data_IF_980185902536
#
_entry.id   IF_980185902536
#
_cell.length_a   1.000
_cell.length_b   1.000
_cell.length_c   1.000
_cell.angle_alpha   90.00
_cell.angle_beta   90.00
_cell.angle_gamma   90.00
#
_symmetry.space_group_name_H-M   'P 1'
#
loop_
_entity.id
_entity.type
_entity.pdbx_description
1 polymer ?
#
# COMPACT_ATOMS: atom_id res chain seq x y z
N UNK A 1 -17.82 -27.33 -13.67
CA UNK A 1 -17.65 -25.65 -13.42
C UNK A 1 -17.02 -25.36 -11.95
N UNK A 2 -16.09 -25.45 -12.16
CA UNK A 2 -15.77 -24.60 -10.47
C UNK A 2 -16.59 -23.38 -10.29
N UNK A 3 -16.75 -23.58 -8.96
CA UNK A 3 -17.57 -21.83 -8.30
C UNK A 3 -16.76 -20.92 -8.59
N UNK A 4 -17.33 -19.42 -9.26
CA UNK A 4 -16.30 -17.76 -9.03
C UNK A 4 -16.61 -17.68 -7.72
N UNK A 5 -15.08 -17.71 -6.60
CA UNK A 5 -15.68 -17.10 -5.94
C UNK A 5 -15.75 -15.17 -6.07
N UNK A 6 -16.76 -14.67 -5.93
CA UNK A 6 -16.73 -13.34 -6.30
C UNK A 6 -16.46 -12.73 -4.86
N UNK A 7 -15.40 -11.69 -4.82
CA UNK A 7 -15.70 -11.15 -3.89
C UNK A 7 -15.73 -9.44 -3.59
N UNK A 8 -15.72 -9.02 -2.88
CA UNK A 8 -16.52 -7.85 -2.39
C UNK A 8 -14.87 -6.89 -1.86
N UNK A 9 -14.13 -6.26 -2.58
CA UNK A 9 -13.03 -5.44 -1.28
C UNK A 9 -13.71 -4.40 -1.04
N UNK A 10 -12.50 -4.44 0.43
CA UNK A 10 -12.61 -2.50 0.77
C UNK A 10 -12.98 -2.26 0.05
N UNK A 11 -13.45 -0.62 1.01
CA UNK A 11 -13.86 0.45 0.06
C UNK A 11 -12.72 1.65 -0.74
N UNK A 12 -11.53 1.50 0.04
CA UNK A 12 -10.32 2.12 0.16
C UNK A 12 -9.16 1.54 -1.31
N UNK A 13 -9.60 -0.17 -1.12
CA UNK A 13 -9.33 -1.30 -2.60
C UNK A 13 -9.56 -0.58 -3.73
N UNK A 14 -11.34 -0.26 -3.58
CA UNK A 14 -12.11 -0.33 -4.32
C UNK A 14 -11.98 1.07 -5.37
N UNK A 15 -11.50 1.85 -4.35
CA UNK A 15 -11.12 3.46 -5.05
C UNK A 15 -10.10 3.42 -5.56
N UNK A 16 -9.26 2.70 -5.43
CA UNK A 16 -8.36 2.63 -6.37
C UNK A 16 -8.12 2.51 -8.01
N UNK A 17 -9.28 1.88 -8.17
CA UNK A 17 -9.83 1.84 -9.93
C UNK A 17 -9.84 3.23 -10.26
N UNK A 18 -10.36 4.49 -9.76
CA UNK A 18 -11.00 5.59 -9.72
C UNK A 18 -9.71 6.54 -9.54
N UNK A 19 -9.63 7.57 -10.79
CA UNK A 19 -8.69 9.01 -9.99
C UNK A 19 -8.47 9.72 -8.70
N UNK A 20 -7.85 9.65 -8.08
CA UNK A 20 -7.83 10.28 -6.48
C UNK A 20 -8.29 11.87 -6.22
N UNK A 21 -9.74 12.05 -5.56
CA UNK A 21 -9.78 13.62 -6.57
C UNK A 21 -9.34 14.43 -5.00
N UNK A 22 -8.96 15.53 -5.26
CA UNK A 22 -7.99 16.63 -4.30
C UNK A 22 -9.56 17.04 -3.54
N UNK A 23 -9.19 17.20 -2.67
CA UNK A 23 -9.73 18.13 -1.21
C UNK A 23 -9.45 19.63 -0.97
N UNK A 24 -8.71 19.90 -2.24
CA UNK A 24 -8.09 21.25 -1.75
C UNK A 24 -9.24 22.37 -1.97
N UNK A 25 -10.16 22.11 -2.86
CA UNK A 25 -11.80 22.70 -3.11
C UNK A 25 -12.85 22.76 -1.81
N UNK A 26 -12.46 21.66 -1.26
CA UNK A 26 -13.46 21.48 0.04
C UNK A 26 -12.64 21.84 1.18
N UNK A 27 -11.41 21.87 1.62
CA UNK A 27 -10.43 22.33 3.01
C UNK A 27 -9.71 23.54 2.75
N UNK A 28 -10.46 24.29 3.15
CA UNK A 28 -9.74 25.75 2.64
C UNK A 28 -8.08 25.78 3.30
N UNK A 29 -7.27 26.11 2.01
CA UNK A 29 -5.80 25.89 2.35
C UNK A 29 -4.89 25.22 2.32
N UNK A 30 -5.93 24.05 2.16
CA UNK A 30 -5.19 22.85 1.74
C UNK A 30 -4.47 22.57 0.32
N UNK A 31 -3.28 23.03 0.02
CA UNK A 31 -3.03 23.37 -1.04
C UNK A 31 -2.13 21.66 -1.58
N UNK A 32 -2.06 21.21 -3.29
CA UNK A 32 -1.76 20.34 -3.82
C UNK A 32 -0.39 19.74 -2.77
N UNK A 33 0.32 20.48 -2.54
CA UNK A 33 1.58 20.34 -2.19
C UNK A 33 1.24 19.57 -0.28
N UNK A 34 1.03 20.26 0.33
CA UNK A 34 -0.06 19.51 1.38
C UNK A 34 -0.56 18.23 1.32
N UNK A 35 -1.61 18.41 0.59
CA UNK A 35 -2.32 16.82 0.52
C UNK A 35 -1.21 15.67 0.22
N UNK A 36 -0.17 16.20 -1.08
CA UNK A 36 0.56 15.29 -1.44
C UNK A 36 1.28 14.68 -0.11
N UNK A 37 2.03 15.39 0.58
CA UNK A 37 2.74 14.97 1.82
C UNK A 37 1.97 14.03 2.84
N UNK A 38 0.62 14.80 3.19
CA UNK A 38 -0.55 14.01 3.71
C UNK A 38 -0.71 13.04 3.16
N UNK A 39 -0.97 12.81 2.47
CA UNK A 39 -1.37 11.23 1.79
C UNK A 39 0.10 9.93 1.76
N UNK A 40 0.98 10.88 1.65
CA UNK A 40 1.95 9.85 1.77
C UNK A 40 2.54 9.27 3.57
N UNK A 41 1.90 10.30 4.38
CA UNK A 41 1.90 10.09 5.66
C UNK A 41 2.74 11.01 6.35
N UNK A 42 3.36 12.43 6.03
CA UNK A 42 3.73 13.40 6.84
C UNK A 42 2.30 13.91 7.48
N UNK A 43 2.37 14.03 8.45
CA UNK A 43 1.40 14.63 9.76
C UNK A 43 1.74 16.13 10.25
N UNK A 44 0.94 16.36 10.53
CA UNK A 44 0.83 17.65 11.81
C UNK A 44 1.21 17.45 13.13
N UNK A 45 1.30 17.55 14.15
CA UNK A 45 1.97 17.34 15.49
C UNK A 45 1.99 18.51 16.49
N UNK A 46 1.29 18.54 17.58
CA UNK A 46 1.35 19.55 18.43
C UNK A 46 2.11 19.10 19.60
N UNK A 47 3.08 20.02 20.17
CA UNK A 47 4.39 19.31 21.01
C UNK A 47 4.47 20.85 21.86
N UNK A 48 5.61 20.70 22.83
CA UNK A 48 6.02 21.39 23.62
C UNK A 48 6.59 22.79 22.91
N UNK A 49 7.21 22.45 21.72
CA UNK A 49 7.71 23.71 20.75
C UNK A 49 6.84 24.31 20.14
N UNK A 50 5.57 24.02 20.12
CA UNK A 50 4.03 24.24 18.73
C UNK A 50 4.08 23.26 18.11
N UNK A 51 3.69 23.97 17.14
CA UNK A 51 3.12 22.55 15.91
C UNK A 51 4.32 22.48 14.90
N UNK A 52 4.01 21.17 14.62
CA UNK A 52 5.47 20.57 13.67
C UNK A 52 4.49 19.74 12.80
N UNK A 53 5.48 20.19 11.35
CA UNK A 53 4.66 19.38 10.30
C UNK A 53 6.22 18.68 10.14
N UNK A 54 6.24 17.38 9.54
CA UNK A 54 7.00 16.42 9.34
C UNK A 54 6.51 14.80 9.30
N UNK A 55 7.09 14.10 9.56
CA UNK A 55 7.42 12.68 9.91
C UNK A 55 8.36 11.96 9.68
N UNK A 56 8.18 10.15 9.87
CA UNK A 56 9.46 9.79 10.07
C UNK A 56 9.76 9.65 8.34
N UNK A 57 11.06 9.99 8.02
CA UNK A 57 11.20 10.01 6.39
C UNK A 57 12.35 8.30 6.83
N UNK A 58 12.40 7.81 5.64
CA UNK A 58 13.12 6.92 5.91
C UNK A 58 12.75 5.59 6.90
N UNK A 59 11.49 5.64 6.79
CA UNK A 59 10.83 4.30 6.95
C UNK A 59 11.09 4.24 8.12
N UNK A 60 10.75 5.75 9.60
CA UNK A 60 11.09 5.67 10.78
C UNK A 60 13.11 5.99 11.04
N UNK A 61 13.43 5.74 10.10
CA UNK A 61 15.08 5.76 10.96
C UNK A 61 15.78 7.19 10.62
N UNK A 62 15.08 8.29 10.59
CA UNK A 62 15.08 9.59 10.38
C UNK A 62 13.66 10.62 10.16
N UNK A 63 14.04 11.91 11.17
CA UNK A 63 12.59 12.35 10.76
C UNK A 63 13.07 13.49 9.97
N UNK A 64 12.33 14.54 9.24
CA UNK A 64 12.41 16.31 8.98
C UNK A 64 10.47 16.51 9.87
N UNK A 65 11.25 17.51 10.86
CA UNK A 65 10.03 18.24 11.23
C UNK A 65 10.91 19.65 11.14
N UNK A 66 9.44 20.31 10.63
CA UNK A 66 9.55 21.56 10.24
C UNK A 66 8.70 22.39 11.31
N UNK A 67 8.66 23.64 11.71
CA UNK A 67 8.06 24.46 12.51
C UNK A 67 6.81 24.99 11.86
N UNK A 68 5.12 24.71 12.10
CA UNK A 68 4.68 25.36 11.23
C UNK A 68 3.48 25.91 12.23
N UNK A 69 2.37 26.00 11.41
CA UNK A 69 1.34 27.07 12.16
C UNK A 69 -0.24 25.93 12.96
N UNK A 70 -0.99 26.54 13.94
CA UNK A 70 -2.01 25.94 14.32
C UNK A 70 -3.17 25.77 13.15
N UNK A 71 -2.85 26.81 12.08
CA UNK A 71 -4.08 26.89 10.91
C UNK A 71 -3.56 25.32 10.04
N UNK A 72 -2.67 25.19 9.46
CA UNK A 72 -1.90 23.74 8.81
C UNK A 72 -2.25 22.78 10.20
N UNK A 73 -2.23 22.92 11.57
CA UNK A 73 -2.68 21.66 12.60
C UNK A 73 -4.16 21.27 11.87
N UNK A 74 -5.19 22.39 11.77
CA UNK A 74 -6.34 22.51 11.46
C UNK A 74 -6.98 21.67 10.23
N UNK A 75 -6.01 22.07 9.14
CA UNK A 75 -6.48 21.49 8.04
C UNK A 75 -5.70 19.90 7.76
N UNK A 76 -4.73 19.78 8.74
CA UNK A 76 -4.20 18.40 8.55
C UNK A 76 -4.96 17.56 9.42
N UNK A 77 -6.11 18.06 10.29
CA UNK A 77 -6.83 17.17 11.03
C UNK A 77 -8.53 16.87 10.88
N UNK A 78 -8.92 18.09 10.00
CA UNK A 78 -9.79 17.98 9.02
C UNK A 78 -9.09 16.93 7.88
N UNK A 79 -8.18 17.06 7.09
CA UNK A 79 -7.67 16.23 5.89
C UNK A 79 -7.78 14.78 6.54
N UNK A 80 -7.27 14.74 7.74
CA UNK A 80 -6.99 13.28 8.16
C UNK A 80 -8.37 12.68 8.89
N UNK A 81 -9.28 13.52 9.44
CA UNK A 81 -10.81 12.45 9.52
C UNK A 81 -11.26 12.34 8.38
N UNK A 82 -11.03 12.75 7.11
CA UNK A 82 -11.66 12.38 5.48
C UNK A 82 -10.81 11.04 4.61
N UNK A 83 -9.29 11.30 4.91
CA UNK A 83 -8.67 10.35 4.15
C UNK A 83 -7.61 9.21 5.18
N UNK A 84 -7.52 9.46 6.57
CA UNK A 84 -6.65 9.22 7.03
C UNK A 84 -7.77 8.18 8.09
N UNK A 85 -6.54 7.64 8.91
CA UNK A 85 -7.47 6.66 9.81
C UNK A 85 -7.87 7.15 11.09
N UNK A 86 -8.56 6.79 11.81
CA UNK A 86 -9.49 7.53 12.91
C UNK A 86 -8.17 7.17 13.74
N UNK A 87 -7.98 8.16 14.87
CA UNK A 87 -7.58 8.07 15.73
C UNK A 87 -7.64 7.63 17.11
N UNK A 88 -8.38 6.16 17.25
CA UNK A 88 -8.79 5.24 18.00
C UNK A 88 -7.86 3.85 18.38
N UNK A 89 -7.50 3.75 19.88
CA UNK A 89 -6.31 2.78 19.86
C UNK A 89 -7.58 2.33 21.19
N UNK A 90 -7.72 0.58 20.22
CA UNK A 90 -8.97 0.46 21.53
C UNK A 90 -8.13 -1.31 21.52
N UNK A 91 -6.84 -1.69 20.84
CA UNK A 91 -6.52 -2.84 21.03
C UNK A 91 -7.30 -3.84 20.39
N UNK A 92 -8.53 -4.35 19.93
CA UNK A 92 -9.57 -5.10 19.82
C UNK A 92 -9.02 -5.19 17.93
N UNK A 93 -9.14 -4.25 17.40
CA UNK A 93 -8.36 -4.25 16.49
C UNK A 93 -7.33 -5.55 15.67
N UNK A 94 -6.03 -4.79 16.83
CA UNK A 94 -5.02 -5.50 17.05
C UNK A 94 -5.11 -6.69 17.65
N UNK A 95 -5.86 -6.92 18.53
CA UNK A 95 -5.69 -8.84 18.77
C UNK A 95 -6.36 -9.54 17.77
N UNK A 96 -7.78 -8.90 17.01
CA UNK A 96 -8.18 -10.06 15.87
C UNK A 96 -7.36 -9.78 15.00
N UNK A 97 -6.39 -9.01 13.89
CA UNK A 97 -5.63 -9.55 13.38
C UNK A 97 -4.88 -10.01 13.75
N UNK A 98 -3.85 -10.24 14.74
CA UNK A 98 -3.09 -10.97 15.99
C UNK A 98 -3.72 -12.64 15.79
N UNK A 99 -4.78 -12.70 16.13
CA UNK A 99 -5.41 -14.07 16.06
C UNK A 99 -5.69 -14.49 14.79
N UNK A 100 -6.01 -14.13 13.27
CA UNK A 100 -6.01 -14.46 12.65
C UNK A 100 -5.01 -14.49 11.76
N UNK A 101 -3.76 -13.42 11.78
CA UNK A 101 -2.62 -14.24 11.66
C UNK A 101 -1.73 -15.68 12.10
N UNK A 102 -2.13 -16.01 13.30
CA UNK A 102 -1.41 -17.16 14.14
C UNK A 102 -2.38 -18.44 13.26
N UNK A 103 -3.87 -18.02 12.57
CA UNK A 103 -4.29 -19.15 12.56
C UNK A 103 -3.79 -19.41 10.75
N UNK A 104 -2.98 -18.71 10.28
CA UNK A 104 -2.26 -18.90 8.71
C UNK A 104 -0.99 -18.96 9.11
N UNK A 105 0.07 -19.32 10.39
CA UNK A 105 1.25 -19.18 10.74
C UNK A 105 1.92 -17.58 10.32
N UNK A 106 1.33 -17.13 10.18
CA UNK A 106 2.24 -15.30 9.85
C UNK A 106 2.21 -14.45 11.82
N UNK A 107 3.14 -14.71 11.62
CA UNK A 107 3.69 -13.14 13.07
C UNK A 107 3.43 -12.14 12.47
N UNK A 108 2.81 -11.74 13.57
CA UNK A 108 2.34 -9.67 13.30
C UNK A 108 3.88 -9.41 14.45
N UNK A 109 4.37 -8.93 13.49
CA UNK A 109 5.60 -7.65 14.61
C UNK A 109 5.00 -5.94 14.37
N UNK A 110 5.51 -5.36 15.46
CA UNK A 110 4.79 -3.93 16.11
C UNK A 110 6.07 -3.75 15.80
N UNK A 111 6.37 -2.85 14.91
CA UNK A 111 7.53 -1.81 15.16
C UNK A 111 7.54 -1.39 16.56
N UNK A 112 9.00 -1.40 16.88
CA UNK A 112 9.57 -0.66 18.30
C UNK A 112 9.26 0.89 18.62
N UNK A 113 8.10 1.19 19.40
CA UNK A 113 7.67 2.38 19.74
C UNK A 113 8.37 3.47 19.90
N UNK A 114 9.76 2.89 20.18
CA UNK A 114 10.76 3.83 20.39
C UNK A 114 11.54 4.03 19.22
N UNK A 115 11.19 5.15 19.09
CA UNK A 115 11.92 6.13 17.69
C UNK A 115 13.44 6.44 18.63
N UNK A 116 14.25 5.12 18.52
CA UNK A 116 15.52 5.08 19.19
C UNK A 116 16.18 6.65 18.99
N UNK A 117 15.97 7.42 17.81
CA UNK A 117 16.44 8.64 17.25
C UNK A 117 15.29 9.78 17.33
N UNK A 118 14.04 9.68 18.21
CA UNK A 118 13.52 10.81 17.87
C UNK A 118 13.87 11.94 19.52
N UNK A 119 14.62 13.00 18.89
CA UNK A 119 14.91 13.73 20.06
C UNK A 119 14.61 14.05 21.47
N UNK A 120 14.91 13.07 22.69
CA UNK A 120 14.41 12.84 23.30
C UNK A 120 13.64 14.48 24.75
N UNK A 121 13.66 15.48 23.87
CA UNK A 121 13.14 16.66 23.79
C UNK A 121 11.90 16.89 23.18
N UNK A 122 11.50 15.89 21.93
CA UNK A 122 9.90 16.26 21.72
C UNK A 122 8.61 14.94 21.64
N UNK A 123 9.35 14.08 22.24
CA UNK A 123 8.25 13.11 22.77
C UNK A 123 7.40 12.56 22.39
N UNK A 124 7.14 12.66 20.68
CA UNK A 124 6.31 12.33 19.46
C UNK A 124 6.02 10.74 20.14
N UNK A 125 5.33 10.49 20.24
CA UNK A 125 4.38 8.94 20.44
C UNK A 125 3.68 8.79 19.65
N UNK A 126 4.22 8.11 18.04
CA UNK A 126 3.94 7.84 16.98
C UNK A 126 2.98 6.59 17.20
N UNK A 127 1.40 6.62 17.35
CA UNK A 127 0.69 5.64 17.62
C UNK A 127 0.40 5.32 16.09
N UNK A 128 0.02 3.70 16.31
CA UNK A 128 -0.41 3.20 15.10
C UNK A 128 -2.19 3.26 15.24
N UNK A 129 -2.70 3.56 14.51
CA UNK A 129 -4.29 3.58 14.98
C UNK A 129 -4.77 2.17 14.75
N UNK A 130 -5.61 1.74 15.43
CA UNK A 130 -6.40 0.34 15.47
C UNK A 130 -7.06 0.44 14.25
N UNK A 131 -7.32 1.18 13.24
CA UNK A 131 -8.07 1.42 11.77
C UNK A 131 -6.87 0.74 10.93
N UNK A 132 -5.95 1.12 11.28
CA UNK A 132 -4.53 0.56 10.51
C UNK A 132 -5.21 -1.53 10.98
N UNK A 133 -5.13 -1.69 11.79
CA UNK A 133 -5.40 -3.03 11.83
C UNK A 133 -6.79 -3.76 11.27
N UNK A 134 -7.61 -2.33 11.41
CA UNK A 134 -8.61 -3.34 11.08
C UNK A 134 -8.50 -3.72 9.59
N UNK A 135 -8.05 -2.66 9.01
CA UNK A 135 -8.17 -2.57 7.21
C UNK A 135 -6.80 -3.67 7.12
N UNK A 136 -5.89 -3.71 7.63
CA UNK A 136 -5.16 -5.03 7.44
C UNK A 136 -5.79 -6.54 7.51
N UNK A 137 -6.73 -6.33 8.49
CA UNK A 137 -7.31 -7.77 8.66
C UNK A 137 -8.32 -7.90 7.66
N UNK A 138 -9.31 -6.64 7.13
CA UNK A 138 -10.26 -6.67 5.99
C UNK A 138 -9.30 -7.31 4.69
N UNK A 139 -8.46 -6.69 4.32
CA UNK A 139 -7.71 -6.99 2.96
C UNK A 139 -7.52 -8.43 3.17
N UNK A 140 -6.61 -9.10 3.93
CA UNK A 140 -6.12 -10.16 4.26
C UNK A 140 -7.39 -11.45 4.18
N UNK A 141 -8.27 -10.95 4.64
CA UNK A 141 -9.65 -11.91 4.66
C UNK A 141 -10.01 -12.08 3.40
N UNK A 142 -9.85 -11.24 2.56
CA UNK A 142 -10.73 -11.25 1.13
C UNK A 142 -8.98 -11.65 -0.25
N UNK A 143 -8.10 -12.15 0.26
CA UNK A 143 -7.48 -13.00 -0.43
C UNK A 143 -8.00 -14.78 -0.65
N UNK A 144 -7.15 -15.03 -1.55
CA UNK A 144 -7.09 -16.19 -1.97
C UNK A 144 -6.36 -16.94 -0.11
N UNK A 145 -7.17 -18.38 0.55
CA UNK A 145 -6.62 -19.00 1.51
C UNK A 145 -5.10 -19.32 1.40
N UNK A 146 -4.63 -19.69 0.28
CA UNK A 146 -3.09 -20.30 -0.06
C UNK A 146 -1.98 -19.25 -0.34
N UNK A 147 -2.55 -17.97 -0.31
CA UNK A 147 -1.69 -16.29 -0.96
C UNK A 147 -0.56 -16.07 0.77
N UNK A 148 -1.94 -16.61 2.00
CA UNK A 148 -2.10 -16.66 3.12
C UNK A 148 -1.10 -17.78 4.06
N UNK A 149 -0.87 -19.12 3.13
CA UNK A 149 -0.51 -20.13 3.49
C UNK A 149 1.61 -20.06 2.49
N UNK A 150 1.85 -18.92 2.50
CA UNK A 150 2.43 -18.50 1.77
C UNK A 150 3.99 -18.99 2.65
N UNK A 151 5.21 -19.77 2.45
CA UNK A 151 6.17 -20.14 2.67
C UNK A 151 7.22 -18.77 2.86
N UNK A 152 6.76 -17.86 1.79
CA UNK A 152 7.72 -16.07 1.88
C UNK A 152 6.41 -15.02 2.27
N UNK A 153 5.63 -15.41 3.03
CA UNK A 153 4.77 -14.48 3.26
C UNK A 153 4.79 -15.20 5.24
N UNK A 154 5.97 -14.88 6.06
CA UNK A 154 5.91 -15.34 7.03
C UNK A 154 5.20 -14.71 8.62
N UNK A 155 6.31 -13.25 8.26
CA UNK A 155 5.76 -12.04 9.09
C UNK A 155 4.96 -11.04 8.43
N UNK A 156 4.30 -10.09 9.49
CA UNK A 156 3.95 -8.62 8.70
C UNK A 156 4.27 -7.68 10.08
N UNK A 157 5.12 -6.67 9.81
CA UNK A 157 5.65 -5.90 10.66
C UNK A 157 4.50 -4.49 9.85
N UNK A 158 3.80 -4.23 11.01
CA UNK A 158 3.23 -2.86 11.17
C UNK A 158 3.79 -2.03 12.05
N UNK A 159 3.56 -0.77 11.43
CA UNK A 159 4.51 0.64 12.26
C UNK A 159 6.38 0.58 12.13
N UNK A 160 7.05 1.34 12.77
CA UNK A 160 8.68 1.48 12.86
C UNK A 160 9.08 1.38 11.70
N UNK A 161 10.19 1.27 11.85
CA UNK A 161 11.37 0.75 10.92
C UNK A 161 12.03 0.07 9.96
N UNK A 162 12.72 -0.25 9.21
CA UNK A 162 13.47 -1.71 8.43
C UNK A 162 14.14 -1.58 7.71
N UNK A 163 15.24 -2.40 6.73
CA UNK A 163 15.85 -1.70 5.58
C UNK A 163 15.03 -1.35 4.24
N UNK A 164 15.94 0.04 3.78
CA UNK A 164 15.10 0.72 2.75
C UNK A 164 14.23 1.57 2.94
N UNK A 165 14.22 1.73 4.03
CA UNK A 165 12.98 2.42 4.77
C UNK A 165 12.45 3.97 3.84
N UNK A 166 13.20 4.37 3.30
CA UNK A 166 13.18 5.39 2.42
C UNK A 166 11.77 5.71 1.65
N UNK A 167 10.98 4.57 1.68
CA UNK A 167 9.93 3.78 0.63
C UNK A 167 8.36 3.76 1.41
N UNK A 168 8.71 3.94 2.41
CA UNK A 168 7.78 3.82 3.24
C UNK A 168 6.73 2.79 3.66
N UNK A 169 7.13 1.30 2.73
CA UNK A 169 7.22 -0.18 3.25
C UNK A 169 8.36 -0.89 2.43
N UNK A 170 8.33 -2.06 2.92
CA UNK A 170 9.40 -3.31 2.39
C UNK A 170 8.80 -4.38 2.34
N UNK A 171 9.39 -5.37 1.59
CA UNK A 171 9.37 -6.96 1.69
C UNK A 171 10.57 -7.25 1.68
N UNK A 172 11.09 -8.31 2.89
CA UNK A 172 12.47 -8.63 3.34
C UNK A 172 12.35 -9.66 4.31
N UNK A 173 13.31 -10.99 3.55
CA UNK A 173 13.53 -12.25 4.84
C UNK A 173 12.08 -12.16 5.41
N UNK A 174 11.19 -12.94 4.12
CA UNK A 174 9.95 -13.17 4.50
C UNK A 174 8.92 -12.39 5.03
N UNK A 175 9.19 -10.82 5.47
CA UNK A 175 8.54 -10.21 5.73
C UNK A 175 7.79 -9.37 5.28
N UNK A 176 6.42 -8.85 5.10
CA UNK A 176 5.88 -7.51 4.40
C UNK A 176 5.57 -6.54 5.85
N UNK A 177 6.62 -5.40 5.65
CA UNK A 177 6.68 -4.24 6.42
C UNK A 177 6.17 -3.15 5.89
N UNK A 178 5.12 -2.61 7.04
CA UNK A 178 4.26 -1.59 6.59
C UNK A 178 4.87 -0.26 7.83
N UNK A 179 5.95 0.82 7.32
CA UNK A 179 6.85 1.21 7.99
C UNK A 179 5.63 2.54 8.56
N UNK A 180 6.06 3.36 9.73
CA UNK A 180 5.50 4.51 10.11
C UNK A 180 4.93 5.68 9.18
N UNK A 181 5.58 5.30 8.23
CA UNK A 181 5.06 6.47 7.20
C UNK A 181 3.77 6.47 6.88
N UNK A 182 3.81 5.25 6.11
CA UNK A 182 2.65 4.62 5.24
C UNK A 182 1.63 4.54 6.35
N UNK A 183 1.67 3.74 7.92
CA UNK A 183 0.25 3.83 8.78
C UNK A 183 -0.42 5.18 9.40
N UNK A 184 0.56 6.34 8.46
CA UNK A 184 -0.27 7.56 9.17
C UNK A 184 -0.48 8.39 7.94
N UNK A 185 -0.08 7.67 6.39
CA UNK A 185 -0.84 8.40 5.45
C UNK A 185 -1.89 7.96 5.23
N UNK A 186 -3.09 7.95 3.63
CA UNK A 186 -4.19 8.40 3.50
C UNK A 186 -4.10 6.73 3.64
N UNK A 187 -5.91 5.55 3.74
CA UNK A 187 -5.81 4.83 3.90
C UNK A 187 -5.57 3.79 2.38
N UNK A 188 -6.46 4.99 1.67
CA UNK A 188 -6.17 4.54 0.12
C UNK A 188 -4.21 3.91 -0.49
N UNK A 189 -3.67 4.48 0.33
CA UNK A 189 -2.18 4.71 -0.28
C UNK A 189 -1.78 3.41 0.91
N UNK A 190 -2.11 3.53 2.37
CA UNK A 190 -1.82 1.94 2.76
C UNK A 190 -2.35 1.06 2.16
N UNK A 191 -3.68 0.79 1.94
CA UNK A 191 -4.34 -0.03 1.06
C UNK A 191 -3.46 -0.93 -0.21
N UNK A 192 -2.91 0.02 -0.76
CA UNK A 192 -2.35 -0.48 -1.85
C UNK A 192 -0.63 -0.44 -2.03
N UNK A 193 0.02 -0.30 -0.96
CA UNK A 193 0.92 -0.73 -0.54
C UNK A 193 1.29 -1.92 0.13
N UNK A 194 -0.01 -2.36 1.08
CA UNK A 194 0.03 -3.81 1.56
C UNK A 194 0.23 -4.78 0.53
N UNK A 195 -1.19 -4.21 -0.45
CA UNK A 195 -1.42 -5.37 -1.58
C UNK A 195 0.01 -5.26 -2.11
N UNK A 196 0.77 -4.49 -2.80
CA UNK A 196 2.22 -4.95 -3.43
C UNK A 196 3.34 -5.41 -2.68
N UNK A 197 3.44 -5.18 -1.20
CA UNK A 197 4.24 -5.78 -0.41
C UNK A 197 3.75 -6.99 -0.56
N UNK A 198 2.63 -7.49 -0.45
CA UNK A 198 2.19 -8.93 -0.17
C UNK A 198 2.71 -9.84 -1.88
N UNK A 199 2.49 -8.68 -2.92
CA UNK A 199 2.72 -9.29 -3.98
C UNK A 199 3.93 -9.84 -4.32
N UNK A 200 5.35 -9.38 -3.70
CA UNK A 200 6.02 -9.75 -3.88
C UNK A 200 6.50 -10.95 -3.20
N UNK A 201 6.10 -11.10 -2.06
CA UNK A 201 5.55 -12.42 -1.50
C UNK A 201 5.18 -13.57 -2.38
N UNK A 202 3.97 -12.87 -3.01
CA UNK A 202 3.12 -13.80 -4.40
C UNK A 202 4.08 -14.39 -5.54
N UNK A 203 4.76 -13.48 -6.12
CA UNK A 203 5.78 -13.03 -6.82
C UNK A 203 6.66 -14.89 -7.05
N UNK A 204 6.94 -14.94 -5.52
CA UNK A 204 8.00 -15.81 -5.52
C UNK A 204 7.33 -17.39 -5.75
N UNK A 205 5.97 -17.34 -5.15
CA UNK A 205 5.13 -18.65 -5.78
C UNK A 205 5.30 -19.15 -7.44
N UNK A 206 5.52 -18.09 -8.01
CA UNK A 206 5.15 -18.08 -9.35
C UNK A 206 6.20 -19.13 -9.99
N UNK A 207 5.81 -20.14 -10.78
CA UNK A 207 7.00 -21.48 -11.33
C UNK A 207 7.36 -20.89 -12.19
N UNK A 208 9.15 -21.12 -12.11
CA UNK A 208 9.94 -20.63 -13.02
C UNK A 208 9.33 -20.16 -14.44
N UNK A 209 8.37 -21.34 -15.19
CA UNK A 209 7.94 -21.04 -16.13
C UNK A 209 6.77 -19.87 -16.54
N UNK A 210 6.15 -19.45 -15.50
CA UNK A 210 5.33 -18.34 -15.57
C UNK A 210 6.12 -16.96 -15.23
N UNK A 211 7.58 -17.16 -14.23
CA UNK A 211 8.04 -15.79 -14.15
C UNK A 211 8.74 -15.72 -15.51
N UNK A 212 9.19 -16.55 -16.29
CA UNK A 212 10.15 -16.31 -18.07
C UNK A 212 9.01 -16.11 -19.04
N UNK A 213 7.72 -16.29 -18.69
CA UNK A 213 6.74 -15.91 -19.54
C UNK A 213 6.22 -14.69 -19.15
N UNK A 214 5.86 -14.23 -18.35
CA UNK A 214 6.17 -12.52 -17.46
C UNK A 214 6.90 -11.70 -17.92
N UNK A 215 8.24 -12.15 -17.96
CA UNK A 215 9.26 -11.49 -18.14
C UNK A 215 9.30 -11.43 -19.35
N UNK A 216 8.90 -12.35 -20.67
CA UNK A 216 8.94 -11.73 -22.21
C UNK A 216 8.03 -11.15 -22.23
N UNK A 217 6.88 -10.68 -21.70
CA UNK A 217 5.56 -9.60 -21.79
C UNK A 217 5.57 -8.13 -21.58
N UNK A 218 6.87 -8.45 -19.83
CA UNK A 218 7.21 -7.34 -19.07
C UNK A 218 8.36 -6.61 -20.39
N UNK A 219 9.41 -7.53 -20.96
CA UNK A 219 9.88 -6.99 -21.90
C UNK A 219 9.53 -6.07 -23.35
N UNK A 220 8.14 -6.99 -23.49
CA UNK A 220 7.50 -6.04 -24.49
C UNK A 220 6.86 -4.60 -24.04
N UNK A 221 6.48 -4.74 -23.16
CA UNK A 221 5.51 -3.16 -22.93
C UNK A 221 6.11 -2.56 -22.45
N UNK A 222 7.95 -2.82 -22.31
CA UNK A 222 8.60 -1.92 -21.90
C UNK A 222 9.27 -0.93 -23.11
N UNK A 223 8.87 -1.79 -24.40
CA UNK A 223 8.89 -1.00 -25.81
C UNK A 223 7.96 -0.06 -26.19
N UNK A 224 6.48 -0.17 -25.48
CA UNK A 224 5.15 0.64 -26.05
C UNK A 224 4.82 1.43 -24.60
N UNK A 225 5.46 2.02 -23.95
CA UNK A 225 4.66 2.99 -22.53
C UNK A 225 3.63 2.53 -22.22
N UNK A 226 2.57 2.19 -22.62
CA UNK A 226 1.45 1.40 -22.71
C UNK A 226 1.36 0.69 -21.05
N UNK A 227 1.95 1.24 -19.94
CA UNK A 227 1.67 0.88 -18.64
C UNK A 227 0.66 1.25 -17.71
N UNK A 228 -0.02 0.45 -16.97
CA UNK A 228 -1.00 0.41 -16.37
C UNK A 228 -0.30 1.37 -14.86
N UNK A 229 -0.89 2.09 -14.16
CA UNK A 229 -0.87 2.67 -13.26
C UNK A 229 -2.00 3.18 -12.52
N UNK A 230 -2.09 2.50 -11.05
CA UNK A 230 -3.17 3.28 -10.24
C UNK A 230 -2.37 4.55 -9.31
N UNK A 231 -3.45 5.26 -9.06
CA UNK A 231 -2.67 6.49 -8.12
C UNK A 231 -2.90 5.95 -7.12
N UNK A 232 -1.60 5.90 -6.09
CA UNK A 232 -1.65 6.18 -4.82
C UNK A 232 0.00 6.27 -4.61
N UNK A 233 0.59 6.69 -3.35
CA UNK A 233 1.77 7.37 -2.46
C UNK A 233 2.46 8.34 -3.70
N UNK A 234 3.13 8.17 -4.83
CA UNK A 234 3.70 8.60 -5.34
C UNK A 234 2.72 9.37 -6.83
N UNK A 235 1.61 9.00 -7.06
CA UNK A 235 1.04 9.23 -8.34
C UNK A 235 1.36 8.02 -9.24
N UNK A 236 0.64 8.13 -10.00
CA UNK A 236 0.51 7.13 -11.25
C UNK A 236 1.49 6.62 -11.88
N UNK A 237 1.73 7.97 -12.61
CA UNK A 237 3.19 7.98 -14.22
C UNK A 237 4.26 7.68 -12.99
N UNK A 238 4.61 7.77 -11.48
CA UNK A 238 5.76 7.18 -10.92
C UNK A 238 5.82 5.97 -10.68
N UNK A 239 4.66 5.57 -10.45
CA UNK A 239 4.00 3.58 -10.57
C UNK A 239 4.27 2.79 -11.96
N UNK A 240 4.03 4.03 -13.18
CA UNK A 240 4.61 3.35 -14.09
C UNK A 240 5.96 3.14 -14.43
N UNK A 241 6.34 4.02 -13.76
CA UNK A 241 8.10 4.42 -13.76
C UNK A 241 8.50 3.47 -12.99
N UNK A 242 8.02 3.08 -11.91
CA UNK A 242 8.68 2.31 -10.79
C UNK A 242 8.57 -0.06 -11.36
N UNK A 243 7.38 0.23 -12.33
CA UNK A 243 7.30 -1.36 -12.97
C UNK A 243 8.22 -1.42 -14.01
N UNK A 244 8.47 -0.55 -14.98
CA UNK A 244 8.92 -0.49 -16.22
C UNK A 244 10.57 -0.61 -15.87
N UNK A 245 10.96 -0.27 -15.03
CA UNK A 245 12.58 -0.39 -14.64
C UNK A 245 12.68 -1.85 -13.96
N UNK A 246 11.85 -2.45 -13.07
CA UNK A 246 12.20 -3.37 -12.40
C UNK A 246 11.14 -4.88 -12.25
N UNK A 247 11.21 -5.50 -12.97
CA UNK A 247 10.81 -6.86 -12.87
C UNK A 247 9.78 -7.38 -11.45
N UNK A 248 10.91 -6.82 -10.84
CA UNK A 248 10.38 -7.44 -9.07
C UNK A 248 9.36 -6.83 -8.91
N UNK A 249 9.16 -5.38 -9.35
CA UNK A 249 7.94 -4.15 -8.75
C UNK A 249 6.82 -4.23 -10.08
N UNK A 250 7.26 -4.66 -11.16
CA UNK A 250 6.32 -5.19 -11.85
C UNK A 250 5.54 -6.41 -11.55
N UNK A 251 5.80 -7.01 -11.04
CA UNK A 251 5.27 -8.80 -10.43
C UNK A 251 4.55 -8.26 -9.20
N UNK A 252 4.80 -7.55 -8.39
CA UNK A 252 4.20 -6.86 -7.10
C UNK A 252 3.29 -5.87 -7.58
N UNK A 253 3.48 -4.78 -8.48
CA UNK A 253 2.35 -3.88 -8.95
C UNK A 253 1.90 -4.55 -9.48
N UNK A 254 1.74 -5.90 -10.63
CA UNK A 254 0.62 -6.73 -11.27
C UNK A 254 0.02 -7.07 -10.26
N UNK A 255 -0.04 -7.91 -9.11
CA UNK A 255 -0.68 -8.46 -8.04
C UNK A 255 -1.54 -7.29 -7.57
N UNK A 256 -1.22 -6.56 -7.30
CA UNK A 256 -1.68 -5.15 -6.94
C UNK A 256 -2.97 -4.97 -7.62
N UNK A 257 -2.78 -4.69 -9.20
CA UNK A 257 -3.29 -4.67 -10.56
C UNK A 257 -4.86 -5.69 -10.16
N UNK A 258 -4.03 -7.08 -10.33
CA UNK A 258 -5.07 -7.79 -10.35
C UNK A 258 -6.03 -8.15 -9.43
N UNK A 259 -5.90 -7.79 -8.12
CA UNK A 259 -6.61 -7.35 -6.87
C UNK A 259 -7.35 -6.45 -7.37
N UNK A 260 -7.41 -5.31 -7.93
CA UNK A 260 -7.81 -4.14 -8.02
C UNK A 260 -8.34 -4.04 -9.04
N UNK A 261 -8.28 -4.25 -9.92
CA UNK A 261 -8.85 -4.23 -11.43
C UNK A 261 -9.56 -5.57 -11.81
N UNK A 262 -9.21 -6.41 -11.47
CA UNK A 262 -9.57 -8.01 -11.86
C UNK A 262 -10.39 -8.09 -13.18
N UNK A 263 -11.70 -7.77 -13.12
CA UNK A 263 -12.63 -7.78 -14.09
C UNK A 263 -12.91 -6.31 -14.72
N UNK A 264 -12.63 -5.49 -14.22
CA UNK A 264 -12.37 -4.21 -15.03
C UNK A 264 -11.13 -4.06 -16.61
N UNK A 265 -10.29 -4.76 -16.50
CA UNK A 265 -9.49 -5.05 -17.51
C UNK A 265 -9.12 -4.06 -18.72
N UNK A 266 -10.68 -4.54 -18.96
CA UNK A 266 -11.10 -3.84 -20.59
C UNK A 266 -11.12 -2.49 -20.69
N UNK A 267 -11.64 -1.78 -19.49
CA UNK A 267 -11.32 -0.44 -19.34
C UNK A 267 -10.44 0.43 -18.91
N UNK A 268 -8.94 -0.52 -18.65
CA UNK A 268 -8.07 0.42 -18.44
C UNK A 268 -6.82 -0.28 -19.68
N UNK A 269 -7.75 -0.99 -20.78
CA UNK A 269 -6.51 -1.42 -21.80
C UNK A 269 -7.25 -0.17 -22.86
N UNK A 270 -8.65 0.38 -22.25
CA UNK A 270 -9.09 1.34 -23.56
C UNK A 270 -7.69 2.65 -23.57
N UNK A 271 -7.35 2.43 -25.67
CA UNK A 271 -7.03 3.72 -25.99
C UNK A 271 -4.93 3.01 -25.87
N UNK A 272 -4.59 2.28 -25.75
CA UNK A 272 -3.54 1.24 -25.63
C UNK A 272 -3.45 0.58 -26.87
N UNK A 273 -1.89 0.49 -27.39
CA UNK A 273 -1.81 -0.13 -28.59
C UNK A 273 -2.33 -1.51 -28.69
N UNK A 274 -2.81 -2.19 -29.62
CA UNK A 274 -3.53 -3.72 -30.01
C UNK A 274 -2.34 -4.65 -29.32
N UNK A 275 -0.99 -4.65 -29.47
CA UNK A 275 0.07 -4.91 -29.13
C UNK A 275 -0.07 -5.26 -27.90
N UNK A 276 0.12 -3.87 -26.68
CA UNK A 276 0.32 -3.55 -25.59
C UNK A 276 -1.14 -3.97 -24.72
N UNK A 277 -2.05 -4.45 -25.31
CA UNK A 277 -3.58 -5.01 -24.99
C UNK A 277 -3.67 -6.30 -24.54
N UNK A 278 -2.31 -7.06 -25.55
CA UNK A 278 -2.74 -8.54 -25.63
C UNK A 278 -1.35 -9.00 -24.55
N UNK A 279 -0.45 -8.37 -24.76
CA UNK A 279 -0.06 -8.70 -23.48
C UNK A 279 -0.30 -8.33 -22.10
N UNK A 280 -0.80 -7.55 -21.76
CA UNK A 280 -1.59 -7.05 -20.87
C UNK A 280 -2.61 -8.23 -20.17
N UNK A 281 -3.20 -8.50 -21.36
CA UNK A 281 -4.33 -9.41 -21.10
C UNK A 281 -3.74 -11.13 -20.58
N UNK A 282 -2.34 -11.44 -21.53
CA UNK A 282 -1.73 -12.29 -20.81
C UNK A 282 -1.10 -12.49 -19.85
N UNK A 283 -0.82 -11.41 -19.53
CA UNK A 283 -0.27 -10.93 -18.09
C UNK A 283 -1.47 -11.47 -16.36
N UNK A 284 -2.32 -10.74 -17.04
CA UNK A 284 -3.27 -10.96 -16.31
C UNK A 284 -4.52 -12.19 -16.31
N UNK A 285 -4.20 -13.17 -17.23
CA UNK A 285 -4.33 -14.52 -17.37
C UNK A 285 -3.53 -15.35 -16.31
N UNK A 286 -2.19 -15.17 -16.39
CA UNK A 286 -1.42 -15.90 -15.80
C UNK A 286 -1.44 -15.61 -13.98
N UNK A 287 -2.06 -14.44 -13.86
CA UNK A 287 -2.19 -13.66 -12.15
C UNK A 287 -3.99 -14.53 -11.72
N UNK A 288 -4.72 -14.62 -12.75
CA UNK A 288 -5.34 -15.02 -12.62
C UNK A 288 -5.15 -16.31 -12.76
N UNK A 289 -4.86 -17.26 -12.94
CA UNK A 289 -4.43 -18.87 -13.02
C UNK A 289 -4.01 -18.79 -11.04
N UNK A 290 -2.78 -18.10 -10.89
CA UNK A 290 -2.17 -17.98 -9.84
C UNK A 290 -2.96 -17.75 -8.10
N UNK A 291 -3.94 -16.94 -8.85
CA UNK A 291 -5.51 -17.17 -7.73
C UNK A 291 -6.89 -18.11 -7.90
N UNK A 292 -6.32 -18.91 -8.51
CA UNK A 292 -7.32 -20.44 -8.61
C UNK A 292 -8.82 -19.91 -8.95
N UNK A 293 -8.69 -18.88 -10.14
CA UNK A 293 -9.44 -18.28 -10.79
C UNK A 293 -10.66 -17.30 -10.16
N UNK A 294 -9.87 -16.85 -8.81
CA UNK A 294 -10.82 -15.89 -8.19
C UNK A 294 -10.42 -14.68 -8.86
N UNK A 295 -12.07 -14.28 -8.96
CA UNK A 295 -12.35 -13.01 -9.65
C UNK A 295 -12.77 -11.35 -8.48
N UNK A 296 -12.15 -10.25 -8.72
CA UNK A 296 -12.95 -9.56 -7.68
C UNK A 296 -13.48 -8.71 -8.38
N UNK A 297 -14.78 -7.78 -7.84
CA UNK A 297 -15.83 -6.78 -8.07
C UNK A 297 -15.17 -5.73 -7.36
#
# INVERSE_FOLDING_TARGET
MKEKHILSLAPEIKALKEPWPSLGDEIPGLTEKLERAFRQGQGVFFTIKGYLLGGNIKGGSSCIWRKTTKDIYKIYKEWYQREGFRERISGKERERLKNFLKDHNIILLEGDRSARNADPKENIRIMIPDECYALTYEILTHLPPHHLINPYFQKLQIGGWGPDSAKGSAFHNNTVMMYDLTVHGAKRTYAAILLHEIGHAHALLLEDDQQKELYEHFSALSKTEDWIGLEYYLGSNIRKEYQKNHFNEFLAETYLHYVVIGKDLPRFLEGMAPASMEHWKAVFQIFQNSFDDWEYL
#
